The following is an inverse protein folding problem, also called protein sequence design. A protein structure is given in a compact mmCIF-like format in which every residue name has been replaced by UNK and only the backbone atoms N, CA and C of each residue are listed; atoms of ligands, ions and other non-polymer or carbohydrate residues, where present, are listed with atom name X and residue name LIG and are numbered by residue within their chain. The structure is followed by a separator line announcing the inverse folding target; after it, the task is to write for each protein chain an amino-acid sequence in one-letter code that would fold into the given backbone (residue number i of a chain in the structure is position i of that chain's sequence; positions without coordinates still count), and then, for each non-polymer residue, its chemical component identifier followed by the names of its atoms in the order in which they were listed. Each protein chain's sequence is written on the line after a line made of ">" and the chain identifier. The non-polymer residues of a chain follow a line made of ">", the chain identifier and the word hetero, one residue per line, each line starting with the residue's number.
data_IF_520383921496
#
_entry.id   IF_520383921496
#
_cell.length_a   1.000
_cell.length_b   1.000
_cell.length_c   1.000
_cell.angle_alpha   90.00
_cell.angle_beta   90.00
_cell.angle_gamma   90.00
#
_symmetry.space_group_name_H-M   'P 1'
#
loop_
_entity.id
_entity.type
_entity.pdbx_description
1 polymer ?
#
# COMPACT_ATOMS: atom_id res chain seq x y z
N UNK A 1 9.90 -16.19 -18.65
CA UNK A 1 9.91 -15.34 -17.82
C UNK A 1 8.20 -16.08 -18.23
N UNK A 2 7.74 -16.80 -19.16
CA UNK A 2 6.33 -17.24 -18.83
C UNK A 2 6.02 -18.87 -17.99
N UNK A 3 7.61 -19.94 -19.11
CA UNK A 3 7.22 -20.75 -18.29
C UNK A 3 7.62 -20.50 -16.86
N UNK A 4 8.29 -20.15 -16.08
CA UNK A 4 8.81 -19.69 -14.41
C UNK A 4 7.55 -19.45 -13.78
N UNK A 5 6.12 -18.79 -14.68
CA UNK A 5 5.25 -17.96 -14.21
C UNK A 5 4.53 -19.54 -13.76
N UNK A 6 3.98 -20.19 -15.11
CA UNK A 6 3.46 -21.80 -14.75
C UNK A 6 4.17 -22.38 -13.93
N UNK A 7 5.54 -22.38 -13.32
CA UNK A 7 6.04 -22.91 -12.39
C UNK A 7 5.62 -22.84 -11.05
N UNK A 8 4.98 -21.74 -10.91
CA UNK A 8 4.41 -20.97 -9.89
C UNK A 8 2.89 -20.41 -9.64
N UNK A 9 2.62 -21.59 -10.41
CA UNK A 9 0.73 -22.03 -10.50
C UNK A 9 0.37 -20.15 -11.09
N UNK A 10 1.06 -19.47 -11.24
CA UNK A 10 0.67 -18.11 -12.10
C UNK A 10 -0.22 -18.37 -13.92
N UNK A 11 -1.16 -17.86 -14.73
CA UNK A 11 -1.47 -18.63 -15.56
C UNK A 11 -0.03 -17.33 -16.69
N UNK A 12 0.86 -17.88 -16.60
CA UNK A 12 2.15 -17.40 -17.33
C UNK A 12 1.45 -17.26 -19.03
N UNK A 13 0.89 -17.80 -19.89
CA UNK A 13 0.29 -17.67 -21.29
C UNK A 13 -0.73 -16.79 -21.24
N UNK A 14 -1.37 -16.13 -20.09
CA UNK A 14 -2.81 -15.07 -20.29
C UNK A 14 -1.93 -13.78 -19.76
N UNK A 15 -0.87 -13.90 -18.81
CA UNK A 15 -0.55 -12.66 -18.68
C UNK A 15 -0.05 -12.00 -19.82
N UNK A 16 -0.31 -10.56 -19.55
CA UNK A 16 0.03 -9.35 -20.53
C UNK A 16 1.43 -8.99 -20.32
N UNK A 17 2.53 -9.12 -21.37
CA UNK A 17 3.72 -9.36 -21.29
C UNK A 17 4.15 -7.35 -22.00
N UNK A 18 4.52 -6.15 -21.79
CA UNK A 18 4.97 -5.55 -22.48
C UNK A 18 6.08 -5.61 -22.72
N UNK A 19 7.20 -5.36 -23.59
CA UNK A 19 8.33 -5.19 -23.85
C UNK A 19 8.66 -3.47 -24.28
N UNK A 20 9.44 -2.53 -23.09
CA UNK A 20 9.99 -1.20 -23.13
C UNK A 20 11.19 -1.16 -22.25
N UNK A 21 11.21 0.37 -22.16
CA UNK A 21 12.36 0.63 -21.81
C UNK A 21 12.27 1.34 -20.37
N UNK A 22 11.98 1.38 -19.05
CA UNK A 22 12.14 2.17 -18.10
C UNK A 22 12.75 3.58 -17.90
N UNK A 23 14.07 3.21 -18.45
CA UNK A 23 15.49 4.36 -18.18
C UNK A 23 15.18 5.59 -19.03
N UNK A 24 14.58 4.92 -20.64
CA UNK A 24 14.36 6.01 -21.65
C UNK A 24 13.14 6.30 -21.56
N UNK A 25 12.15 6.17 -21.07
CA UNK A 25 11.09 6.55 -20.59
C UNK A 25 10.99 7.82 -19.99
N UNK A 26 11.83 7.24 -18.80
CA UNK A 26 11.99 8.18 -17.79
C UNK A 26 12.98 9.88 -17.98
N UNK A 27 13.89 9.08 -18.90
CA UNK A 27 15.20 10.32 -19.59
C UNK A 27 14.66 11.84 -20.18
N UNK A 28 13.29 11.16 -21.28
CA UNK A 28 12.53 11.63 -21.74
C UNK A 28 11.92 12.40 -21.37
N UNK A 29 10.57 12.01 -20.55
CA UNK A 29 9.78 12.49 -19.74
C UNK A 29 10.65 13.95 -18.48
N UNK A 30 11.65 13.36 -18.08
CA UNK A 30 12.61 14.63 -17.30
C UNK A 30 12.91 16.23 -18.70
N UNK A 31 13.48 15.53 -19.70
CA UNK A 31 14.08 16.69 -20.40
C UNK A 31 12.96 17.02 -20.91
N UNK A 32 11.69 16.49 -20.93
CA UNK A 32 10.13 17.08 -21.62
C UNK A 32 9.15 16.85 -20.52
N UNK A 33 9.18 17.74 -19.56
CA UNK A 33 8.29 17.55 -18.23
C UNK A 33 6.75 18.02 -19.06
N UNK A 34 6.09 18.60 -20.02
CA UNK A 34 5.29 19.70 -20.54
C UNK A 34 4.19 18.15 -21.57
N UNK A 35 5.38 17.55 -21.93
CA UNK A 35 5.02 16.00 -22.80
C UNK A 35 3.30 15.40 -21.92
N UNK A 36 2.42 16.01 -22.83
CA UNK A 36 1.10 15.70 -22.04
C UNK A 36 0.29 14.28 -22.75
N UNK A 37 0.58 13.81 -23.79
CA UNK A 37 0.65 12.42 -24.07
C UNK A 37 2.42 12.10 -24.63
N UNK A 38 3.58 11.32 -24.38
CA UNK A 38 4.52 10.85 -25.55
C UNK A 38 4.18 10.31 -26.37
N UNK A 39 4.38 10.81 -27.66
CA UNK A 39 4.59 10.50 -28.92
C UNK A 39 5.72 9.49 -29.19
N UNK A 40 6.55 9.21 -28.03
CA UNK A 40 7.99 8.81 -27.94
C UNK A 40 7.70 7.46 -27.29
N UNK A 41 8.08 6.52 -28.24
CA UNK A 41 7.73 4.98 -28.15
C UNK A 41 8.26 4.34 -27.02
N UNK A 42 9.44 4.97 -26.13
CA UNK A 42 9.62 3.99 -24.86
C UNK A 42 8.48 4.77 -23.65
N UNK A 43 7.84 5.78 -23.39
CA UNK A 43 6.64 6.37 -23.08
C UNK A 43 5.14 5.49 -23.31
N UNK A 44 5.04 5.71 -24.28
CA UNK A 44 3.76 4.39 -25.11
C UNK A 44 3.63 3.00 -24.09
N UNK A 45 5.38 2.85 -24.34
CA UNK A 45 5.40 1.03 -23.61
C UNK A 45 4.84 1.36 -22.17
N UNK A 46 5.23 2.40 -21.94
CA UNK A 46 3.96 3.05 -20.00
C UNK A 46 3.15 2.72 -20.21
N UNK A 47 2.59 3.62 -20.91
CA UNK A 47 0.77 3.79 -20.70
C UNK A 47 0.24 2.26 -20.97
N UNK A 48 1.00 1.35 -22.70
CA UNK A 48 0.50 0.29 -22.46
C UNK A 48 0.20 -0.70 -21.17
N UNK A 49 1.84 -0.47 -20.69
CA UNK A 49 1.60 -1.24 -19.76
C UNK A 49 0.28 -0.90 -18.61
N UNK A 50 0.42 0.31 -18.12
CA UNK A 50 -0.22 0.91 -16.85
C UNK A 50 -1.94 0.29 -17.92
N UNK A 51 -2.25 0.62 -19.04
CA UNK A 51 -3.13 -0.14 -19.44
C UNK A 51 -4.25 -1.50 -19.44
N UNK A 52 -3.13 -2.31 -19.43
CA UNK A 52 -2.87 -4.04 -18.94
C UNK A 52 -2.90 -4.07 -17.50
N UNK A 53 -2.44 -3.05 -16.44
CA UNK A 53 -2.56 -3.25 -15.15
C UNK A 53 -4.04 -3.48 -14.75
N UNK A 54 -4.89 -1.98 -15.56
CA UNK A 54 -6.57 -1.50 -15.10
C UNK A 54 -7.60 -2.34 -15.68
N UNK A 55 -7.14 -2.95 -16.93
CA UNK A 55 -7.87 -4.12 -17.50
C UNK A 55 -7.28 -5.85 -17.09
N UNK A 56 -6.12 -5.87 -16.41
CA UNK A 56 -6.21 -7.38 -16.15
C UNK A 56 -6.16 -7.98 -14.68
N UNK A 57 -5.90 -6.98 -13.80
CA UNK A 57 -6.10 -6.97 -12.23
C UNK A 57 -7.55 -6.43 -11.67
N UNK A 58 -8.19 -7.31 -11.76
CA UNK A 58 -9.31 -6.86 -11.04
C UNK A 58 -9.66 -6.15 -9.35
N UNK A 59 -10.12 -5.17 -9.57
CA UNK A 59 -10.47 -4.36 -8.15
C UNK A 59 -10.43 -5.32 -7.19
N UNK A 60 -9.62 -5.57 -6.33
CA UNK A 60 -10.47 -6.38 -5.59
C UNK A 60 -11.12 -6.45 -4.15
N UNK A 61 -11.98 -7.08 -3.26
CA UNK A 61 -13.27 -6.82 -2.80
C UNK A 61 -12.97 -6.63 -1.72
N UNK A 62 -12.74 -5.49 -0.84
CA UNK A 62 -12.30 -4.81 -0.16
C UNK A 62 -13.66 -5.73 1.78
N UNK A 63 -12.53 -6.56 2.48
CA UNK A 63 -13.51 -6.87 3.54
C UNK A 63 -13.93 -5.82 4.97
N UNK A 64 -14.20 -4.73 4.89
CA UNK A 64 -14.38 -3.68 5.47
C UNK A 64 -15.91 -4.46 6.52
N UNK A 65 -16.82 -5.28 6.41
CA UNK A 65 -17.51 -5.96 7.32
C UNK A 65 -16.74 -6.67 8.31
N UNK A 66 -15.92 -7.37 8.32
CA UNK A 66 -15.15 -7.76 9.18
C UNK A 66 -14.14 -7.37 10.49
N UNK A 67 -13.90 -7.78 11.64
CA UNK A 67 -13.07 -7.42 12.49
C UNK A 67 -11.67 -6.68 11.59
N UNK A 68 -11.25 -5.14 12.52
CA UNK A 68 -10.38 -4.44 12.55
C UNK A 68 -8.98 -5.71 12.23
N UNK A 69 -8.32 -5.60 11.15
CA UNK A 69 -7.19 -6.51 11.36
C UNK A 69 -5.58 -5.80 10.20
N UNK A 70 -4.98 -4.91 10.88
CA UNK A 70 -3.74 -4.26 10.05
C UNK A 70 -2.40 -5.39 10.24
N UNK A 71 -1.79 -5.59 9.62
CA UNK A 71 -0.26 -5.95 9.75
C UNK A 71 0.43 -4.98 10.04
N UNK A 72 1.35 -4.99 11.35
CA UNK A 72 2.25 -3.88 11.51
C UNK A 72 3.45 -4.48 10.64
N UNK A 73 4.12 -3.53 9.36
CA UNK A 73 5.56 -3.73 8.76
C UNK A 73 6.13 -3.15 9.14
N UNK A 74 6.00 -1.27 9.81
CA UNK A 74 7.21 -0.78 10.26
C UNK A 74 6.51 0.09 11.56
N UNK A 75 7.61 0.59 12.20
CA UNK A 75 7.32 1.72 13.67
C UNK A 75 7.99 2.35 13.88
N UNK A 76 7.63 3.92 13.95
CA UNK A 76 8.44 5.34 14.04
C UNK A 76 8.01 5.94 15.22
N UNK A 77 8.64 6.82 15.89
CA UNK A 77 8.56 7.40 16.89
C UNK A 77 8.73 8.75 16.46
N UNK A 78 7.24 9.88 16.39
CA UNK A 78 7.28 10.84 16.06
C UNK A 78 7.25 11.71 16.76
N UNK A 79 8.31 13.18 17.29
CA UNK A 79 8.78 13.55 18.34
C UNK A 79 7.77 14.72 18.41
N UNK A 80 7.05 14.48 19.95
CA UNK A 80 5.41 15.44 20.37
C UNK A 80 4.14 14.81 19.61
N UNK A 81 4.42 13.69 18.59
CA UNK A 81 3.08 13.05 18.58
C UNK A 81 2.98 11.52 18.57
N UNK A 82 3.60 11.01 18.98
CA UNK A 82 3.74 9.46 19.60
C UNK A 82 4.19 8.61 18.75
N UNK A 83 4.02 7.30 19.05
CA UNK A 83 3.99 6.19 18.02
C UNK A 83 3.27 5.85 17.10
N UNK A 84 3.96 5.45 15.68
CA UNK A 84 3.01 5.48 14.42
C UNK A 84 3.32 4.06 14.01
N UNK A 85 2.41 3.18 14.38
CA UNK A 85 2.70 1.83 13.55
C UNK A 85 2.20 2.03 12.21
N UNK A 86 2.79 1.55 10.80
CA UNK A 86 2.71 1.42 9.97
C UNK A 86 2.34 0.34 9.08
N UNK A 87 1.26 -0.15 8.28
CA UNK A 87 1.18 -1.42 7.53
C UNK A 87 -0.12 -0.84 6.71
N UNK A 88 -0.29 -2.27 6.24
CA UNK A 88 -1.68 -2.45 5.41
C UNK A 88 -3.01 -2.79 5.68
N UNK A 89 -4.16 -2.57 6.12
CA UNK A 89 -5.27 -2.90 6.65
C UNK A 89 -5.71 -4.34 5.95
N UNK A 90 -5.29 -5.21 6.78
CA UNK A 90 -5.92 -6.87 5.71
C UNK A 90 -7.93 -7.13 5.60
N UNK A 91 -7.97 -6.56 6.62
CA UNK A 91 -9.53 -6.32 6.82
C UNK A 91 -9.99 -5.62 8.45
N UNK A 92 -11.49 -5.42 7.38
CA UNK A 92 -12.11 -4.60 7.95
C UNK A 92 -11.82 -2.45 8.61
N UNK A 93 -12.27 -2.27 9.17
CA UNK A 93 -12.39 -0.42 8.55
C UNK A 93 -11.97 -0.10 10.56
N UNK A 94 -11.42 1.06 10.58
CA UNK A 94 -10.79 2.18 11.78
C UNK A 94 -11.30 3.25 11.48
N UNK A 95 -11.55 3.86 12.90
CA UNK A 95 -11.74 5.66 13.08
C UNK A 95 -11.05 5.92 14.23
N UNK A 96 -10.40 6.77 14.02
CA UNK A 96 -10.13 7.77 14.98
C UNK A 96 -10.60 7.31 16.42
N UNK A 97 -9.85 7.43 17.51
CA UNK A 97 -10.30 7.04 19.06
C UNK A 97 -11.29 5.75 19.31
N UNK A 98 -10.93 5.12 17.98
CA UNK A 98 -11.32 3.69 18.49
C UNK A 98 -10.33 3.10 19.33
N UNK A 99 -10.95 2.01 19.89
CA UNK A 99 -9.68 1.28 20.85
C UNK A 99 -9.09 -0.16 20.17
N UNK A 100 -8.26 -0.54 20.02
CA UNK A 100 -7.39 -2.03 19.05
C UNK A 100 -6.64 -2.60 20.42
N UNK A 101 -6.15 -3.82 20.00
CA UNK A 101 -5.75 -4.83 20.58
C UNK A 101 -4.11 -4.67 20.06
N UNK A 102 -2.88 -4.75 20.63
CA UNK A 102 -2.05 -5.14 20.19
C UNK A 102 -1.49 -6.40 20.17
N UNK A 103 -1.56 -7.39 19.14
CA UNK A 103 -1.40 -8.85 19.08
C UNK A 103 -0.32 -9.42 18.75
N UNK A 104 0.67 -9.83 19.32
CA UNK A 104 1.77 -10.77 18.90
C UNK A 104 2.76 -10.71 19.39
N UNK A 105 3.62 -11.36 19.24
CA UNK A 105 4.92 -11.29 20.00
C UNK A 105 5.25 -11.28 21.72
N UNK A 106 4.65 -10.67 22.01
CA UNK A 106 4.30 -9.92 23.66
C UNK A 106 3.06 -10.32 24.01
N UNK A 107 2.82 -10.02 25.47
CA UNK A 107 1.38 -10.02 26.10
C UNK A 107 0.84 -8.88 25.23
N UNK A 108 -0.35 -9.67 24.97
CA UNK A 108 -1.20 -8.44 24.26
C UNK A 108 -1.75 -7.32 24.78
N UNK A 109 -1.77 -5.78 24.51
CA UNK A 109 -2.50 -4.53 25.23
C UNK A 109 -3.47 -4.14 24.44
N UNK A 110 -4.53 -3.09 24.92
CA UNK A 110 -4.94 -2.58 24.23
C UNK A 110 -4.42 -1.03 24.33
N UNK A 111 -5.16 -0.50 23.48
CA UNK A 111 -4.21 0.80 23.09
C UNK A 111 -5.65 1.80 22.05
N UNK A 112 -5.45 3.24 22.00
CA UNK A 112 -6.25 3.88 21.39
C UNK A 112 -5.85 4.60 20.46
N UNK A 113 -6.45 4.26 19.34
CA UNK A 113 -5.69 5.25 17.94
C UNK A 113 -6.02 6.34 18.25
N UNK A 114 -5.24 7.46 18.08
CA UNK A 114 -5.45 9.05 18.03
C UNK A 114 -5.16 9.61 16.65
N UNK A 115 -4.87 8.93 16.12
CA UNK A 115 -4.84 9.55 14.20
C UNK A 115 -4.51 8.58 13.61
N UNK A 116 -5.41 8.79 12.51
CA UNK A 116 -4.88 8.02 10.78
C UNK A 116 -4.18 9.08 9.42
N UNK A 117 -3.47 8.48 9.40
CA UNK A 117 -2.58 9.01 8.45
C UNK A 117 -2.02 8.39 6.82
N UNK A 118 -2.67 8.95 5.82
CA UNK A 118 -1.91 8.17 5.09
C UNK A 118 -1.22 9.06 3.64
N UNK A 119 -0.10 8.62 3.77
CA UNK A 119 1.03 9.83 2.73
C UNK A 119 0.71 11.34 3.04
N UNK A 120 1.07 11.72 4.61
CA UNK A 120 0.83 12.86 4.80
C UNK A 120 -0.46 13.91 4.73
N UNK A 121 -1.53 12.72 4.50
CA UNK A 121 -3.25 13.12 4.88
C UNK A 121 -3.33 12.26 5.83
N UNK A 122 -3.86 13.47 6.54
CA UNK A 122 -5.27 12.55 7.73
C UNK A 122 -6.24 12.15 7.60
N UNK A 123 -6.76 11.16 8.05
CA UNK A 123 -7.58 10.20 8.06
C UNK A 123 -8.93 10.33 8.87
N UNK A 124 -9.93 10.21 8.91
CA UNK A 124 -10.69 10.16 9.84
C UNK A 124 -11.18 8.44 10.11
N UNK A 125 -11.29 7.72 8.96
CA UNK A 125 -11.06 6.24 8.81
C UNK A 125 -10.73 5.55 8.17
N UNK A 126 -9.88 4.32 8.06
CA UNK A 126 -9.24 3.43 7.35
C UNK A 126 -9.66 2.36 7.37
N UNK A 127 -9.78 1.69 5.70
CA UNK A 127 -10.24 0.13 5.85
C UNK A 127 -9.45 -0.83 4.83
N UNK A 128 -9.96 -1.85 4.81
CA UNK A 128 -9.48 -2.80 3.96
C UNK A 128 -8.68 -2.23 2.80
N UNK A 129 -7.43 -3.14 3.04
CA UNK A 129 -6.62 -2.56 1.17
C UNK A 129 -5.95 -1.20 1.83
N UNK A 130 -5.99 -0.31 2.24
CA UNK A 130 -5.45 1.22 2.82
C UNK A 130 -4.58 0.64 3.53
N UNK A 131 -2.89 1.18 3.32
CA UNK A 131 -1.46 1.34 3.43
C UNK A 131 -1.69 2.68 4.18
N UNK A 132 -1.65 2.67 6.03
CA UNK A 132 -1.63 3.88 6.69
C UNK A 132 -0.80 3.40 8.07
N UNK A 133 -0.16 4.93 8.45
CA UNK A 133 0.06 4.68 9.52
C UNK A 133 -0.82 5.21 10.72
N UNK A 134 -1.03 4.43 11.52
CA UNK A 134 -1.84 4.71 12.92
C UNK A 134 -0.89 4.97 14.28
N UNK A 135 -1.37 6.08 14.80
CA UNK A 135 -0.56 7.05 15.86
C UNK A 135 -1.47 6.30 17.19
N UNK A 136 -0.73 5.32 17.78
CA UNK A 136 -1.30 4.70 19.19
C UNK A 136 -1.05 5.53 20.38
N UNK A 137 -2.17 5.38 21.06
CA UNK A 137 -1.77 6.38 22.45
C UNK A 137 -1.01 5.62 23.42
N UNK A 138 0.05 6.11 24.00
CA UNK A 138 0.86 5.29 25.59
C UNK A 138 2.04 4.45 25.09
N UNK A 139 1.53 4.46 23.90
CA UNK A 139 2.64 2.56 23.43
C UNK A 139 3.74 3.59 23.35
N UNK A 140 5.24 3.05 23.24
CA UNK A 140 6.62 2.93 23.02
C UNK A 140 6.92 2.23 21.81
N UNK A 141 7.79 2.95 21.16
CA UNK A 141 8.49 2.23 19.69
C UNK A 141 8.73 0.37 20.05
N UNK A 142 9.68 0.79 21.33
CA UNK A 142 10.48 -0.61 21.83
C UNK A 142 8.87 -1.77 22.31
N UNK A 143 7.86 -1.34 22.38
CA UNK A 143 7.23 -1.90 22.48
C UNK A 143 6.09 -2.79 21.24
N UNK A 144 6.12 -2.36 20.45
CA UNK A 144 5.79 -3.04 19.13
C UNK A 144 7.36 -3.79 18.44
N UNK A 145 6.43 -4.92 17.90
CA UNK A 145 7.78 -5.56 17.36
C UNK A 145 7.53 -6.40 15.98
#
# INVERSE_FOLDING_TARGET
>A
VRETLNDYDYPGDDIPIVSGSALKALEYLTENPDSQNGDEEWVQKIYELMENVDKYIPLPERETDKPFLMAIEDVFSITGRGTVATGRVERGEIEVGASVELVGLKETRETIITGLEMFQKTLEKSVAGDNVGILLRGIQKEEIQ
#
